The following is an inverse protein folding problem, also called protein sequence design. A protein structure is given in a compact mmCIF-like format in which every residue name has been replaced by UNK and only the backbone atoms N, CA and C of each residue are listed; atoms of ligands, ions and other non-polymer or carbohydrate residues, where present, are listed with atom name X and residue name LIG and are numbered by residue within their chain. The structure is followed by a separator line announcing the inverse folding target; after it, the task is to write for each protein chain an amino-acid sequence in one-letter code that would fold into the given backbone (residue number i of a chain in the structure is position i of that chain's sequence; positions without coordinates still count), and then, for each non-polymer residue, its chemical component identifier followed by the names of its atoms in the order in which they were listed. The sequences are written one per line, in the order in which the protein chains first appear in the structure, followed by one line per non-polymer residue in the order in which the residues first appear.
data_IF_683725347240
#
_entry.id   IF_683725347240
#
_cell.length_a   1.000
_cell.length_b   1.000
_cell.length_c   1.000
_cell.angle_alpha   90.00
_cell.angle_beta   90.00
_cell.angle_gamma   90.00
#
_symmetry.space_group_name_H-M   'P 1'
#
loop_
_entity.id
_entity.type
_entity.pdbx_description
1 polymer ?
#
# COMPACT_ATOMS: atom_id res chain seq x y z
N UNK A 1 8.37 -9.28 -64.09
CA UNK A 1 8.67 -8.39 -63.57
C UNK A 1 9.68 -8.51 -62.05
N UNK A 2 10.48 -7.52 -61.75
CA UNK A 2 11.03 -7.28 -60.70
C UNK A 2 10.54 -5.68 -59.89
N UNK A 3 10.63 -5.61 -59.27
CA UNK A 3 11.11 -4.34 -58.28
C UNK A 3 12.61 -5.17 -57.58
N UNK A 4 13.36 -4.82 -58.13
CA UNK A 4 14.48 -3.54 -57.45
C UNK A 4 14.79 -3.62 -55.81
N UNK A 5 16.42 -4.11 -55.84
CA UNK A 5 17.20 -3.96 -54.46
C UNK A 5 18.60 -2.99 -55.51
N UNK A 6 18.13 -2.07 -54.59
CA UNK A 6 20.03 -1.34 -55.63
C UNK A 6 20.71 -0.68 -53.95
N UNK A 7 21.40 -1.60 -54.02
CA UNK A 7 22.38 -0.91 -53.49
C UNK A 7 23.25 0.28 -53.47
N UNK A 8 23.48 1.01 -52.44
CA UNK A 8 25.04 0.73 -51.53
C UNK A 8 25.07 2.15 -50.56
N UNK A 9 25.65 2.22 -49.71
CA UNK A 9 27.01 1.63 -49.11
C UNK A 9 27.54 1.90 -47.53
N UNK A 10 28.04 1.13 -47.27
CA UNK A 10 28.82 1.47 -46.13
C UNK A 10 30.65 0.75 -46.16
N UNK A 11 31.41 1.14 -46.40
CA UNK A 11 32.85 0.30 -46.96
C UNK A 11 33.64 0.63 -45.08
N UNK A 12 33.95 -1.05 -44.94
CA UNK A 12 35.16 -1.35 -44.42
C UNK A 12 36.29 -1.89 -44.75
N UNK A 13 37.36 -1.56 -44.27
CA UNK A 13 38.67 -2.29 -45.23
C UNK A 13 39.25 -3.49 -44.56
N UNK A 14 39.33 -4.23 -45.57
CA UNK A 14 40.38 -5.67 -45.26
C UNK A 14 41.47 -5.55 -44.47
N UNK A 15 41.72 -6.40 -43.26
CA UNK A 15 43.35 -6.83 -43.53
C UNK A 15 42.67 -8.26 -42.64
N UNK A 16 43.64 -9.49 -43.09
CA UNK A 16 42.88 -11.08 -43.52
C UNK A 16 42.98 -11.79 -41.96
N UNK A 17 42.09 -12.82 -41.43
CA UNK A 17 42.90 -13.92 -41.29
C UNK A 17 41.71 -14.76 -41.87
N UNK A 18 42.04 -15.94 -43.05
CA UNK A 18 41.45 -16.99 -42.73
C UNK A 18 41.46 -18.20 -41.94
N UNK A 19 40.62 -18.44 -40.90
CA UNK A 19 40.52 -20.14 -40.83
C UNK A 19 39.27 -20.36 -39.96
N UNK A 20 38.78 -21.84 -39.90
CA UNK A 20 37.75 -22.75 -39.60
C UNK A 20 36.29 -22.22 -39.40
N UNK A 21 34.92 -23.20 -40.05
CA UNK A 21 33.90 -23.39 -39.60
C UNK A 21 33.65 -23.11 -37.89
N UNK A 22 32.78 -22.09 -38.28
CA UNK A 22 31.65 -21.98 -36.92
C UNK A 22 30.57 -21.15 -37.26
N UNK A 23 29.39 -21.87 -38.04
CA UNK A 23 27.88 -21.23 -37.40
C UNK A 23 27.83 -21.01 -36.71
N UNK A 24 27.72 -20.12 -35.79
CA UNK A 24 27.21 -19.31 -35.00
C UNK A 24 25.70 -19.37 -35.34
N UNK A 25 24.83 -20.12 -34.84
CA UNK A 25 23.62 -20.47 -34.82
C UNK A 25 23.38 -19.13 -33.71
N UNK A 26 22.58 -18.26 -34.47
CA UNK A 26 22.44 -17.02 -33.75
C UNK A 26 20.91 -17.17 -33.14
N UNK A 27 20.86 -17.99 -31.83
CA UNK A 27 19.98 -18.27 -31.16
C UNK A 27 19.89 -16.61 -30.23
N UNK A 28 18.31 -16.08 -31.20
CA UNK A 28 17.85 -14.87 -30.47
C UNK A 28 17.04 -16.01 -29.28
N UNK A 29 17.35 -15.82 -27.98
CA UNK A 29 16.75 -16.12 -27.14
C UNK A 29 15.82 -15.22 -26.78
N UNK A 30 14.68 -15.58 -27.21
CA UNK A 30 13.19 -15.07 -26.63
C UNK A 30 13.44 -14.72 -25.17
N UNK A 31 13.21 -13.83 -25.53
CA UNK A 31 12.79 -13.35 -23.49
C UNK A 31 11.65 -13.97 -23.12
N UNK A 32 11.89 -14.82 -22.17
CA UNK A 32 11.00 -15.87 -21.31
C UNK A 32 9.70 -15.08 -21.22
N UNK A 33 8.45 -14.32 -21.40
CA UNK A 33 7.55 -13.94 -21.21
C UNK A 33 6.97 -14.84 -20.15
N UNK A 34 7.64 -14.13 -18.47
CA UNK A 34 7.19 -14.74 -17.61
C UNK A 34 6.08 -14.69 -16.93
N UNK A 35 5.51 -15.57 -16.84
CA UNK A 35 4.11 -16.64 -16.36
C UNK A 35 3.77 -15.87 -15.68
N UNK A 36 3.03 -14.60 -15.00
CA UNK A 36 2.58 -13.90 -13.34
C UNK A 36 1.68 -14.46 -12.63
N UNK A 37 0.92 -15.66 -13.48
CA UNK A 37 -0.05 -17.05 -12.54
C UNK A 37 0.78 -17.68 -12.18
N UNK A 38 2.02 -17.84 -12.44
CA UNK A 38 3.34 -19.08 -12.12
C UNK A 38 3.96 -18.51 -10.54
N UNK A 39 3.64 -16.90 -10.21
CA UNK A 39 4.55 -16.55 -9.61
C UNK A 39 4.48 -16.70 -8.04
N UNK A 40 4.90 -17.10 -7.41
CA UNK A 40 4.66 -17.81 -5.67
C UNK A 40 5.69 -16.16 -4.91
N UNK A 41 4.79 -15.08 -4.44
CA UNK A 41 5.10 -14.35 -3.44
C UNK A 41 5.96 -14.56 -2.09
N UNK A 42 5.73 -15.36 -2.30
CA UNK A 42 6.80 -16.53 -0.70
C UNK A 42 7.74 -16.83 -1.17
N UNK A 43 8.11 -16.74 -2.48
CA UNK A 43 9.76 -17.14 -3.27
C UNK A 43 10.30 -16.17 -2.65
N UNK A 44 10.30 -14.11 -2.39
CA UNK A 44 10.74 -13.56 -2.02
C UNK A 44 10.60 -13.38 -0.43
N UNK A 45 11.90 -12.69 0.11
CA UNK A 45 12.10 -12.28 1.51
C UNK A 45 11.28 -11.35 2.48
N UNK A 46 10.95 -10.46 1.23
CA UNK A 46 10.29 -9.37 1.44
C UNK A 46 8.92 -9.66 1.99
N UNK A 47 8.26 -10.63 1.28
CA UNK A 47 6.87 -10.92 1.19
C UNK A 47 6.50 -11.78 2.71
N UNK A 48 7.47 -12.55 2.31
CA UNK A 48 7.17 -13.62 3.85
C UNK A 48 7.28 -12.87 4.77
N UNK A 49 8.20 -11.23 4.92
CA UNK A 49 8.07 -10.48 5.79
C UNK A 49 6.95 -9.95 5.84
N UNK A 50 6.27 -9.14 4.97
CA UNK A 50 5.39 -8.29 4.89
C UNK A 50 3.98 -9.43 5.23
N UNK A 51 3.87 -10.26 5.19
CA UNK A 51 2.49 -11.35 5.29
C UNK A 51 2.73 -11.27 7.24
N UNK A 52 1.27 -11.48 7.38
CA UNK A 52 0.39 -11.62 8.73
C UNK A 52 -0.19 -10.80 9.05
N UNK A 53 -0.17 -10.52 10.67
CA UNK A 53 -0.95 -9.47 11.38
C UNK A 53 -0.08 -8.48 11.79
N UNK A 54 -0.35 -7.35 11.53
CA UNK A 54 0.54 -5.87 12.45
C UNK A 54 -0.48 -4.89 12.81
N UNK A 55 0.21 -4.77 14.28
CA UNK A 55 0.01 -3.47 15.62
C UNK A 55 1.07 -2.36 15.03
N UNK A 56 -0.02 -0.82 15.39
CA UNK A 56 1.09 -0.13 15.35
C UNK A 56 0.78 1.22 15.60
N UNK A 57 1.71 2.26 15.79
CA UNK A 57 1.34 3.75 15.70
C UNK A 57 1.67 4.23 15.22
N UNK A 58 0.98 5.17 14.72
CA UNK A 58 0.71 5.90 13.58
C UNK A 58 1.07 7.36 13.38
N UNK A 59 1.40 8.09 12.49
CA UNK A 59 1.35 10.31 12.55
C UNK A 59 0.79 9.94 11.20
N UNK A 60 -0.14 11.33 10.62
CA UNK A 60 -0.10 11.54 9.21
C UNK A 60 -0.48 13.25 9.87
N UNK A 61 1.02 13.97 8.50
CA UNK A 61 1.22 15.09 9.09
C UNK A 61 0.72 16.18 7.46
N UNK A 62 0.34 17.25 7.91
CA UNK A 62 -0.15 17.98 6.81
C UNK A 62 1.46 18.64 5.95
N UNK A 63 1.10 19.59 5.31
CA UNK A 63 2.62 20.27 4.47
C UNK A 63 3.30 21.19 5.12
N UNK A 64 2.48 21.47 6.35
CA UNK A 64 2.96 22.25 7.13
C UNK A 64 4.51 21.50 8.37
N UNK A 65 4.22 20.08 8.26
CA UNK A 65 4.57 18.99 9.04
C UNK A 65 4.35 19.14 10.81
N UNK A 66 3.02 19.49 10.95
CA UNK A 66 2.18 19.29 11.90
C UNK A 66 0.91 18.43 11.81
N UNK A 67 0.64 17.89 12.32
CA UNK A 67 -0.68 16.53 12.58
C UNK A 67 -1.80 16.90 11.93
N UNK A 68 -2.24 16.51 10.87
CA UNK A 68 -3.22 16.85 9.53
C UNK A 68 -4.74 17.14 10.25
N UNK A 69 -4.88 17.92 9.97
CA UNK A 69 -6.52 18.87 10.49
C UNK A 69 -7.53 18.43 9.32
N UNK A 70 -8.44 17.76 9.06
CA UNK A 70 -9.15 17.40 8.21
C UNK A 70 -10.82 18.16 8.67
N UNK A 71 -11.15 18.27 7.45
CA UNK A 71 -12.54 19.07 7.40
C UNK A 71 -13.94 18.38 7.20
N UNK A 72 -13.17 16.84 7.15
CA UNK A 72 -14.03 15.61 6.90
C UNK A 72 -14.18 14.68 7.59
N UNK A 73 -12.92 14.97 8.52
CA UNK A 73 -12.65 13.55 9.70
C UNK A 73 -12.38 14.46 11.20
N UNK A 74 -13.42 14.34 12.15
CA UNK A 74 -12.89 15.52 13.29
C UNK A 74 -12.17 14.90 14.30
N UNK A 75 -11.48 13.43 14.28
CA UNK A 75 -10.46 12.73 15.54
C UNK A 75 -8.63 13.72 14.96
N UNK A 76 -8.15 12.98 15.56
CA UNK A 76 -6.56 13.25 15.43
C UNK A 76 -6.23 12.44 14.84
N UNK A 77 -5.08 12.96 14.33
CA UNK A 77 -4.30 12.60 13.63
C UNK A 77 -2.85 12.13 13.76
N UNK A 78 -2.20 12.64 15.12
CA UNK A 78 -1.03 12.95 16.05
C UNK A 78 -0.31 11.65 15.82
N UNK A 79 -1.17 10.86 17.06
CA UNK A 79 -1.12 9.80 17.72
C UNK A 79 -1.93 8.64 17.61
N UNK A 80 -2.36 7.96 15.97
CA UNK A 80 -3.54 7.06 15.92
C UNK A 80 -3.01 5.69 15.95
N UNK A 81 -4.05 4.01 16.21
CA UNK A 81 -3.31 3.33 15.92
C UNK A 81 -3.83 2.51 15.05
N UNK A 82 -3.36 1.57 14.77
CA UNK A 82 -3.57 1.16 13.05
C UNK A 82 -3.25 -0.48 12.90
N UNK A 83 -4.15 -1.22 12.21
CA UNK A 83 -4.45 -2.51 12.70
C UNK A 83 -4.16 -3.09 10.98
N UNK A 84 -3.27 -3.60 10.64
CA UNK A 84 -3.09 -4.55 9.11
C UNK A 84 -3.09 -6.10 9.08
N UNK A 85 -4.11 -6.69 8.77
CA UNK A 85 -4.15 -7.98 7.71
C UNK A 85 -3.06 -8.15 6.57
N UNK A 86 -2.19 -8.49 5.97
CA UNK A 86 -2.10 -9.02 4.55
C UNK A 86 -1.51 -10.02 4.67
N UNK A 87 -2.45 -10.86 3.69
CA UNK A 87 -2.28 -12.26 3.12
C UNK A 87 -1.99 -12.14 1.92
N UNK A 88 -1.17 -13.11 1.84
CA UNK A 88 -0.38 -13.82 0.75
C UNK A 88 -1.06 -15.09 -0.02
N UNK A 89 -1.23 -14.37 -1.44
CA UNK A 89 -1.99 -15.73 -1.90
C UNK A 89 -1.35 -16.01 -3.52
N UNK A 90 -0.69 -16.77 -3.62
CA UNK A 90 -0.12 -17.05 -4.86
C UNK A 90 0.78 -15.76 -5.37
N UNK A 91 0.69 -15.44 -6.79
CA UNK A 91 0.92 -14.39 -7.21
C UNK A 91 0.32 -12.64 -6.73
N UNK A 92 -0.24 -13.04 -5.51
CA UNK A 92 -1.04 -11.70 -4.93
C UNK A 92 -1.58 -11.20 -3.59
N UNK A 93 -1.40 -10.49 -3.25
CA UNK A 93 -1.95 -10.10 -1.92
C UNK A 93 -3.02 -9.36 -1.61
N UNK A 94 -4.04 -9.54 -0.41
CA UNK A 94 -5.23 -8.84 -0.18
C UNK A 94 -4.57 -7.91 1.38
N UNK A 95 -4.35 -6.63 1.53
CA UNK A 95 -4.09 -5.88 2.54
C UNK A 95 -5.60 -5.63 2.99
N UNK A 96 -6.18 -5.77 4.23
CA UNK A 96 -6.74 -5.07 5.45
C UNK A 96 -6.81 -4.71 6.38
N UNK A 97 -7.06 -3.63 6.46
CA UNK A 97 -6.57 -2.12 7.65
C UNK A 97 -7.91 -1.83 7.72
N UNK A 98 -7.78 -1.35 9.35
CA UNK A 98 -8.75 -0.41 10.31
C UNK A 98 -7.45 0.46 11.32
N UNK A 99 -7.93 1.46 10.87
CA UNK A 99 -7.32 2.65 11.56
C UNK A 99 -8.38 3.17 12.82
N UNK A 100 -7.89 3.22 13.88
CA UNK A 100 -8.43 3.91 15.12
C UNK A 100 -8.16 4.42 15.59
N UNK A 101 -8.35 6.56 15.64
CA UNK A 101 -8.30 7.68 15.48
C UNK A 101 -8.84 7.81 17.42
N UNK A 102 -8.24 8.36 18.36
CA UNK A 102 -8.35 8.86 19.61
C UNK A 102 -9.53 10.20 19.60
N UNK A 103 -10.45 9.79 20.19
CA UNK A 103 -11.35 11.26 20.84
C UNK A 103 -10.17 12.91 20.30
N UNK A 104 -11.61 13.61 19.62
CA UNK A 104 -11.11 14.99 19.42
C UNK A 104 -10.82 15.42 20.99
N UNK A 105 -9.81 16.85 21.20
CA UNK A 105 -9.73 17.29 22.28
C UNK A 105 -11.04 18.21 22.87
N UNK A 106 -11.18 17.95 23.83
CA UNK A 106 -12.69 19.03 24.13
C UNK A 106 -12.87 20.02 24.21
N UNK A 107 -12.16 21.02 24.38
CA UNK A 107 -11.46 22.34 23.50
C UNK A 107 -11.96 22.65 22.60
N UNK A 108 -11.32 21.76 21.55
CA UNK A 108 -11.91 21.71 19.66
C UNK A 108 -12.89 21.41 19.87
N UNK A 109 -13.92 21.10 20.78
CA UNK A 109 -15.16 20.71 20.56
C UNK A 109 -16.60 21.84 20.05
N UNK A 110 -16.71 22.03 19.04
CA UNK A 110 -17.82 23.46 19.04
C UNK A 110 -18.98 22.82 19.42
N UNK A 111 -19.52 21.22 19.18
CA UNK A 111 -20.80 20.65 20.61
C UNK A 111 -20.47 19.53 20.45
N UNK A 112 -21.48 18.86 21.16
CA UNK A 112 -21.48 17.05 21.24
C UNK A 112 -21.19 16.21 20.10
N UNK A 113 -22.13 17.00 19.28
CA UNK A 113 -21.94 16.53 17.77
C UNK A 113 -21.47 16.80 16.95
N UNK A 114 -20.64 17.06 17.30
CA UNK A 114 -19.55 17.75 16.51
C UNK A 114 -18.10 16.42 16.23
N UNK A 115 -18.63 15.30 15.66
CA UNK A 115 -18.14 13.87 15.26
C UNK A 115 -18.66 13.40 14.18
N UNK A 116 -18.26 12.26 13.90
CA UNK A 116 -18.87 11.26 12.81
C UNK A 116 -18.90 10.03 13.78
N UNK A 117 -20.73 9.60 13.53
CA UNK A 117 -21.10 8.55 13.91
C UNK A 117 -21.90 8.95 15.18
N UNK A 118 -22.75 8.61 16.35
CA UNK A 118 -23.45 8.55 17.15
C UNK A 118 -22.71 8.89 18.46
N UNK A 119 -21.68 8.87 18.59
CA UNK A 119 -20.72 9.52 19.58
C UNK A 119 -21.16 10.80 20.24
N UNK A 120 -20.46 11.30 21.22
CA UNK A 120 -20.20 12.31 21.62
C UNK A 120 -18.34 13.08 21.83
N UNK A 121 -18.63 14.12 21.03
CA UNK A 121 -16.97 14.85 21.55
C UNK A 121 -16.43 15.06 22.05
N UNK A 122 -14.71 14.89 22.09
CA UNK A 122 -13.99 14.88 23.48
C UNK A 122 -14.28 13.52 24.33
N UNK A 123 -15.05 12.48 24.15
CA UNK A 123 -15.48 11.69 24.80
C UNK A 123 -15.02 10.25 23.88
N UNK A 124 -16.05 10.21 22.57
CA UNK A 124 -15.86 9.24 22.00
C UNK A 124 -14.64 9.27 20.71
N UNK A 125 -13.60 8.30 20.34
CA UNK A 125 -13.08 8.14 19.05
C UNK A 125 -14.00 7.39 17.39
N UNK A 126 -13.36 7.30 16.85
CA UNK A 126 -13.86 6.57 15.46
C UNK A 126 -13.02 5.53 14.68
N UNK A 127 -13.13 4.90 13.64
CA UNK A 127 -12.11 4.19 12.97
C UNK A 127 -12.84 4.03 11.39
N UNK A 128 -11.44 4.11 10.49
CA UNK A 128 -11.61 3.49 9.16
C UNK A 128 -11.46 2.40 8.89
N UNK A 129 -11.69 1.62 8.25
CA UNK A 129 -11.30 0.49 7.61
C UNK A 129 -10.55 1.17 6.04
N UNK A 130 -9.40 0.43 5.49
CA UNK A 130 -9.32 0.42 3.96
C UNK A 130 -8.62 -0.89 3.63
N UNK A 131 -8.60 -1.24 1.57
CA UNK A 131 -8.08 -2.27 1.43
C UNK A 131 -7.71 -1.76 -0.03
N UNK A 132 -6.31 -2.72 0.23
CA UNK A 132 -5.39 -2.76 -0.91
C UNK A 132 -5.71 -4.21 -1.62
N UNK A 133 -5.87 -4.69 -2.31
CA UNK A 133 -5.59 -5.63 -3.30
C UNK A 133 -4.45 -5.36 -4.49
N UNK A 134 -3.46 -6.28 -4.95
CA UNK A 134 -2.55 -5.83 -6.00
C UNK A 134 -2.19 -7.21 -6.47
N UNK A 135 -1.47 -7.55 -7.76
CA UNK A 135 -0.99 -9.17 -8.47
C UNK A 135 0.31 -8.63 -8.88
N UNK A 136 0.94 -9.69 -9.23
CA UNK A 136 2.35 -9.76 -10.23
C UNK A 136 2.08 -9.17 -10.87
N UNK A 137 3.22 -7.87 -11.19
CA UNK A 137 3.39 -7.31 -12.12
C UNK A 137 4.25 -7.68 -13.51
N UNK A 138 5.20 -8.28 -12.48
CA UNK A 138 6.66 -8.80 -13.04
C UNK A 138 6.79 -10.03 -11.87
N UNK A 139 8.20 -10.83 -12.63
CA UNK A 139 8.43 -12.08 -11.74
C UNK A 139 9.81 -11.67 -10.87
N UNK A 140 10.00 -10.62 -10.71
CA UNK A 140 10.63 -10.39 -9.51
C UNK A 140 10.28 -9.70 -8.22
N UNK A 141 8.71 -10.09 -8.17
CA UNK A 141 8.20 -9.94 -7.08
C UNK A 141 7.32 -8.69 -6.87
N UNK A 142 7.16 -8.22 -8.03
CA UNK A 142 6.98 -6.32 -8.00
C UNK A 142 5.16 -6.63 -8.39
N UNK A 143 4.39 -5.30 -8.19
CA UNK A 143 3.21 -6.06 -7.65
C UNK A 143 2.14 -4.41 -8.75
N UNK A 144 1.18 -4.89 -9.31
CA UNK A 144 0.11 -3.88 -9.56
C UNK A 144 -1.27 -3.89 -8.72
N UNK A 145 -2.26 -3.04 -8.78
CA UNK A 145 -3.69 -3.29 -8.81
C UNK A 145 -4.25 -1.73 -8.95
N UNK A 146 -4.75 -1.24 -10.18
CA UNK A 146 -5.51 0.25 -9.83
C UNK A 146 -6.63 -0.04 -8.95
N UNK A 147 -7.17 1.43 -8.76
CA UNK A 147 -8.30 1.98 -7.45
C UNK A 147 -8.69 3.10 -7.72
N UNK A 148 -9.76 3.32 -7.37
CA UNK A 148 -10.86 4.76 -7.67
C UNK A 148 -10.07 5.20 -6.63
N UNK A 149 -9.64 6.91 -6.81
CA UNK A 149 -9.41 7.88 -5.51
C UNK A 149 -9.97 9.13 -6.31
N UNK A 150 -10.74 9.56 -5.75
CA UNK A 150 -11.52 10.98 -6.20
C UNK A 150 -12.14 10.92 -7.34
N UNK A 151 -12.92 10.10 -7.38
CA UNK A 151 -13.43 9.64 -8.97
C UNK A 151 -12.77 9.18 -10.26
N UNK A 152 -11.65 9.19 -9.82
CA UNK A 152 -10.46 8.72 -10.88
C UNK A 152 -9.98 7.49 -10.62
N UNK A 153 -10.02 6.73 -11.60
CA UNK A 153 -9.07 5.54 -11.43
C UNK A 153 -7.13 5.81 -11.26
N UNK A 154 -6.63 5.65 -10.44
CA UNK A 154 -5.16 5.70 -10.23
C UNK A 154 -4.71 4.10 -10.53
N UNK A 155 -3.49 4.26 -10.68
CA UNK A 155 -2.28 3.12 -11.11
C UNK A 155 -1.27 3.05 -10.08
N UNK A 156 -1.10 2.27 -10.01
CA UNK A 156 -0.20 1.66 -8.45
C UNK A 156 1.07 0.31 -8.71
N UNK A 157 2.08 0.93 -8.53
CA UNK A 157 3.37 -0.09 -8.36
C UNK A 157 3.93 -0.22 -7.32
N UNK A 158 4.56 -0.94 -6.92
CA UNK A 158 5.05 -2.22 -6.00
C UNK A 158 6.38 -2.80 -6.22
N UNK A 159 7.28 -2.80 -5.90
CA UNK A 159 8.79 -2.80 -5.95
C UNK A 159 9.01 -3.32 -5.14
N UNK A 160 10.17 -4.66 -5.28
CA UNK A 160 10.84 -4.94 -3.79
C UNK A 160 12.13 -4.29 -3.82
N UNK A 161 12.71 -3.44 -2.94
CA UNK A 161 14.21 -2.77 -2.80
C UNK A 161 15.18 -3.90 -2.20
N UNK A 162 15.23 -4.96 -2.68
CA UNK A 162 16.09 -5.91 -1.80
C UNK A 162 15.67 -6.66 -1.06
N UNK A 163 15.59 -7.46 -0.07
CA UNK A 163 15.46 -8.59 1.13
C UNK A 163 14.32 -7.16 2.32
N UNK A 164 15.14 -6.22 2.65
CA UNK A 164 14.72 -5.70 3.67
C UNK A 164 13.53 -3.99 3.10
N UNK A 165 13.28 -4.02 2.19
CA UNK A 165 12.36 -3.07 1.48
C UNK A 165 11.43 -3.06 0.61
N UNK A 166 10.44 -2.48 0.79
CA UNK A 166 9.27 -2.34 -0.41
C UNK A 166 8.97 -1.24 -0.67
N UNK A 167 9.41 -0.63 -2.08
CA UNK A 167 8.49 0.32 -2.26
C UNK A 167 7.17 0.70 -2.72
N UNK A 168 5.92 1.05 -2.58
CA UNK A 168 4.94 1.24 -3.19
C UNK A 168 4.71 3.06 -3.79
N UNK A 169 4.26 2.98 -4.83
CA UNK A 169 3.78 4.06 -5.52
C UNK A 169 2.45 4.30 -6.37
N UNK A 170 1.97 5.23 -6.06
CA UNK A 170 0.23 6.07 -7.07
C UNK A 170 0.94 6.74 -7.78
N UNK A 171 0.26 6.07 -9.20
CA UNK A 171 0.54 7.68 -10.63
C UNK A 171 -1.09 7.72 -10.93
N UNK A 172 -1.61 9.38 -11.20
CA UNK A 172 -2.53 9.55 -11.74
C UNK A 172 -2.42 9.27 -13.44
N UNK A 173 -3.55 9.28 -13.88
CA UNK A 173 -3.82 8.80 -15.21
C UNK A 173 -2.06 9.80 -16.26
N UNK A 174 -2.46 10.93 -15.86
CA UNK A 174 -1.24 11.85 -17.04
C UNK A 174 0.33 11.13 -16.29
N UNK A 175 0.47 10.05 -15.75
CA UNK A 175 1.67 9.90 -15.05
C UNK A 175 2.83 10.40 -14.14
N UNK A 176 1.63 11.08 -13.54
CA UNK A 176 2.55 12.21 -12.48
C UNK A 176 2.40 11.24 -11.43
N UNK A 177 3.42 11.21 -10.20
CA UNK A 177 3.41 10.48 -8.24
C UNK A 177 2.00 11.50 -7.64
N UNK A 178 1.51 10.92 -7.60
CA UNK A 178 0.28 10.91 -6.30
C UNK A 178 1.06 10.31 -4.78
N UNK A 179 1.43 9.67 -4.84
CA UNK A 179 2.03 8.94 -3.71
C UNK A 179 3.13 8.07 -3.57
N UNK A 180 3.83 7.89 -2.78
CA UNK A 180 5.27 7.50 -2.06
C UNK A 180 4.88 6.54 -1.31
N UNK A 181 5.19 5.33 -1.07
CA UNK A 181 5.62 4.63 0.58
C UNK A 181 6.67 3.83 0.67
N UNK A 182 7.81 4.34 1.20
CA UNK A 182 8.72 2.95 1.24
C UNK A 182 8.28 1.97 3.04
N UNK A 183 8.15 0.65 2.33
CA UNK A 183 8.69 0.17 3.95
C UNK A 183 9.57 -0.29 3.82
N UNK A 184 10.03 -0.75 5.14
CA UNK A 184 11.64 -1.57 5.49
C UNK A 184 11.37 -2.21 6.29
N UNK A 185 11.94 -3.80 6.01
CA UNK A 185 11.18 -4.76 7.16
C UNK A 185 12.94 -5.20 7.76
N UNK A 186 13.08 -5.09 9.16
CA UNK A 186 14.28 -5.26 9.85
C UNK A 186 14.02 -6.75 10.31
N UNK A 187 14.78 -7.94 10.32
CA UNK A 187 14.79 -9.37 10.87
C UNK A 187 15.02 -9.30 12.09
N UNK A 188 13.47 -8.87 12.75
CA UNK A 188 13.13 -8.70 13.96
C UNK A 188 11.55 -8.48 14.27
N UNK A 189 10.57 -8.81 13.16
CA UNK A 189 9.47 -8.81 13.18
C UNK A 189 8.94 -7.50 13.88
N UNK A 190 9.45 -6.19 13.20
CA UNK A 190 9.23 -4.82 13.11
C UNK A 190 9.05 -4.25 11.50
N UNK A 191 7.99 -3.82 11.67
CA UNK A 191 8.45 -2.85 10.16
C UNK A 191 8.11 -0.91 10.71
N UNK A 192 9.48 -0.66 9.77
CA UNK A 192 8.76 0.91 9.30
C UNK A 192 8.18 1.82 8.21
N UNK A 193 7.23 2.15 8.31
CA UNK A 193 6.91 2.77 7.19
C UNK A 193 6.39 4.40 7.07
N UNK A 194 6.99 4.99 5.88
CA UNK A 194 6.76 6.37 5.62
C UNK A 194 6.33 6.90 4.41
N UNK A 195 5.17 7.58 4.32
CA UNK A 195 4.31 7.88 3.17
C UNK A 195 4.65 9.29 2.71
N UNK A 196 4.96 9.84 1.36
CA UNK A 196 4.58 11.46 1.27
C UNK A 196 3.69 11.49 0.20
N UNK A 197 2.79 12.07 0.11
CA UNK A 197 1.91 12.55 -0.88
C UNK A 197 2.13 14.17 -1.65
N UNK A 198 1.78 13.81 -3.27
CA UNK A 198 1.99 15.29 -4.00
C UNK A 198 0.67 15.46 -5.02
N UNK A 199 1.15 16.68 -5.20
CA UNK A 199 -0.23 16.90 -5.72
C UNK A 199 0.56 18.40 -7.23
N UNK A 200 0.30 18.43 -7.94
CA UNK A 200 1.50 19.12 -9.15
C UNK A 200 2.69 19.53 -8.66
N UNK A 201 3.16 18.26 -8.47
CA UNK A 201 4.40 17.82 -8.01
C UNK A 201 5.09 18.68 -7.00
N UNK A 202 3.52 19.32 -6.03
CA UNK A 202 4.39 19.85 -4.97
C UNK A 202 4.11 18.57 -3.14
N UNK A 203 4.64 18.64 -2.30
CA UNK A 203 4.76 17.78 -1.15
C UNK A 203 3.23 18.55 -0.65
N UNK A 204 2.09 17.40 -0.23
CA UNK A 204 0.77 17.54 0.00
C UNK A 204 0.70 17.29 1.85
N UNK A 205 1.25 15.86 1.91
CA UNK A 205 0.92 15.40 3.51
C UNK A 205 2.31 14.64 3.54
N UNK A 206 2.61 13.95 4.76
CA UNK A 206 3.29 13.22 4.70
C UNK A 206 2.87 12.11 5.81
N UNK A 207 3.48 11.12 6.34
CA UNK A 207 2.82 9.98 7.68
C UNK A 207 4.05 8.90 7.86
N UNK A 208 3.92 8.72 9.24
CA UNK A 208 5.29 7.77 9.65
C UNK A 208 4.12 6.77 10.67
N UNK A 209 4.66 5.35 10.22
CA UNK A 209 3.90 3.94 10.63
C UNK A 209 5.07 3.60 11.10
N UNK A 210 4.70 3.06 13.00
CA UNK A 210 5.87 2.10 13.66
C UNK A 210 5.10 1.04 14.22
N UNK A 211 5.51 -0.43 13.43
CA UNK A 211 4.56 -1.50 13.53
C UNK A 211 5.39 -2.92 13.64
N UNK A 212 4.41 -3.70 14.89
CA UNK A 212 4.90 -4.81 15.25
C UNK A 212 4.16 -5.88 14.57
N UNK A 213 4.91 -6.92 14.18
CA UNK A 213 4.21 -8.62 13.79
C UNK A 213 3.63 -8.86 14.64
N UNK A 214 2.49 -9.42 15.14
CA UNK A 214 1.90 -9.96 16.14
C UNK A 214 0.82 -11.55 15.94
N UNK A 215 0.56 -12.40 16.83
CA UNK A 215 -0.20 -13.36 16.59
C UNK A 215 -1.88 -13.05 15.95
N UNK A 216 -2.48 -13.86 15.46
CA UNK A 216 -4.29 -12.76 15.48
C UNK A 216 -4.90 -12.92 16.66
N UNK A 217 -4.39 -13.98 17.56
CA UNK A 217 -4.73 -13.74 18.80
C UNK A 217 -4.49 -12.08 19.57
N UNK A 218 -3.27 -11.77 19.73
CA UNK A 218 -2.77 -10.56 20.45
C UNK A 218 -3.46 -9.57 19.06
N UNK A 219 -3.83 -9.50 18.26
CA UNK A 219 -4.20 -8.74 17.24
C UNK A 219 -5.61 -8.29 17.38
N UNK A 220 -6.57 -9.57 17.80
CA UNK A 220 -7.68 -9.02 18.24
C UNK A 220 -7.88 -8.34 19.70
N UNK A 221 -7.35 -8.58 20.64
CA UNK A 221 -7.32 -8.17 21.93
C UNK A 221 -6.80 -6.93 21.47
N UNK A 222 -5.24 -6.87 21.57
CA UNK A 222 -5.23 -5.10 21.05
C UNK A 222 -6.20 -4.32 20.26
N UNK A 223 -6.84 -4.81 19.32
CA UNK A 223 -7.84 -3.67 18.60
C UNK A 223 -8.81 -3.88 19.70
N UNK A 224 -9.34 -5.00 20.11
CA UNK A 224 -10.60 -4.71 21.38
C UNK A 224 -10.29 -3.39 22.41
N UNK A 225 -8.79 -3.85 23.42
CA UNK A 225 -7.98 -2.92 24.28
C UNK A 225 -8.54 -1.52 23.48
N UNK A 226 -7.94 -1.13 22.18
CA UNK A 226 -7.65 0.13 21.52
C UNK A 226 -9.13 1.02 21.66
N UNK A 227 -9.74 -0.43 20.96
CA UNK A 227 -11.62 0.32 20.81
C UNK A 227 -11.69 0.86 22.36
N UNK A 228 -11.72 0.33 23.56
CA UNK A 228 -11.92 0.57 24.73
C UNK A 228 -11.36 1.50 25.13
N UNK A 229 -10.35 1.95 24.92
CA UNK A 229 -9.30 2.75 25.23
C UNK A 229 -9.54 4.13 24.64
N UNK A 230 -10.25 4.39 23.34
CA UNK A 230 -10.51 5.00 22.66
C UNK A 230 -11.99 5.37 22.77
N UNK A 231 -12.71 4.43 23.38
CA UNK A 231 -14.61 4.54 23.80
C UNK A 231 -14.86 4.82 22.19
N UNK A 232 -14.44 3.86 21.16
CA UNK A 232 -15.31 3.69 20.12
C UNK A 232 -16.47 2.93 20.08
N UNK A 233 -17.78 3.40 19.48
CA UNK A 233 -18.96 2.86 19.91
C UNK A 233 -19.09 1.51 18.85
N UNK A 234 -19.65 0.56 19.22
CA UNK A 234 -20.09 -0.84 18.51
C UNK A 234 -19.81 -0.66 17.30
N UNK A 235 -21.18 0.40 17.11
CA UNK A 235 -21.90 1.30 15.61
C UNK A 235 -21.30 1.34 14.84
N UNK A 236 -19.82 1.66 15.35
CA UNK A 236 -19.02 2.73 14.54
C UNK A 236 -17.87 1.47 13.99
N UNK A 237 -17.74 0.21 14.32
CA UNK A 237 -16.91 -1.09 14.30
C UNK A 237 -16.85 -0.91 12.58
N UNK A 238 -16.18 -0.92 11.64
CA UNK A 238 -16.04 -0.76 10.29
C UNK A 238 -16.72 0.27 9.55
N UNK A 239 -17.54 0.81 10.50
CA UNK A 239 -18.42 1.93 9.91
C UNK A 239 -18.12 2.74 8.85
N UNK A 240 -17.24 2.74 8.77
CA UNK A 240 -16.60 4.20 7.74
C UNK A 240 -15.34 3.53 6.82
N UNK A 241 -15.62 4.02 5.29
CA UNK A 241 -14.06 3.65 4.82
C UNK A 241 -13.26 4.66 4.81
N UNK A 242 -12.24 5.10 3.92
CA UNK A 242 -10.91 5.63 3.97
C UNK A 242 -11.38 7.11 3.71
N UNK A 243 -12.40 7.77 3.15
CA UNK A 243 -13.23 9.00 2.90
C UNK A 243 -13.75 9.59 3.75
N UNK A 244 -14.39 8.33 4.82
CA UNK A 244 -15.05 9.25 6.14
C UNK A 244 -16.47 8.61 5.59
N UNK A 245 -17.00 8.08 4.48
CA UNK A 245 -18.74 7.75 4.13
C UNK A 245 -18.67 6.40 5.06
N UNK A 246 -19.86 6.15 5.09
CA UNK A 246 -20.11 5.10 5.45
C UNK A 246 -20.23 3.61 4.51
N UNK A 247 -19.14 2.55 5.16
CA UNK A 247 -18.72 1.47 4.47
C UNK A 247 -19.26 0.71 3.36
N UNK A 248 -20.38 0.47 3.96
CA UNK A 248 -21.67 -0.43 3.55
C UNK A 248 -21.11 -1.96 3.44
N UNK A 249 -19.82 -1.99 4.20
CA UNK A 249 -19.50 -3.00 4.70
C UNK A 249 -19.32 -3.27 6.20
N UNK A 250 -19.53 -5.05 6.62
CA UNK A 250 -19.27 -5.56 7.85
C UNK A 250 -17.94 -5.97 8.26
N UNK A 251 -17.72 -5.69 9.92
CA UNK A 251 -15.66 -5.97 9.65
C UNK A 251 -15.68 -7.44 9.42
N UNK A 252 -16.50 -8.57 9.10
CA UNK A 252 -16.24 -9.82 9.10
C UNK A 252 -16.29 -10.01 7.19
N UNK A 253 -17.13 -9.19 6.91
CA UNK A 253 -16.75 -8.75 5.02
C UNK A 253 -15.90 -8.45 4.65
N UNK A 254 -15.25 -7.38 5.58
CA UNK A 254 -13.63 -6.67 5.22
C UNK A 254 -12.43 -7.61 5.54
N UNK A 255 -12.46 -8.21 6.50
CA UNK A 255 -11.54 -9.04 7.13
C UNK A 255 -11.47 -10.58 7.00
N UNK A 256 -12.63 -11.01 6.27
CA UNK A 256 -12.84 -12.39 6.27
C UNK A 256 -13.21 -12.83 7.46
N UNK A 257 -12.55 -12.54 8.72
CA UNK A 257 -13.11 -12.96 10.26
C UNK A 257 -13.69 -11.77 11.16
N UNK A 258 -14.56 -12.25 11.81
CA UNK A 258 -14.80 -11.68 12.66
C UNK A 258 -14.15 -11.17 13.78
N UNK A 259 -13.85 -9.79 13.76
CA UNK A 259 -13.04 -8.59 14.35
C UNK A 259 -13.28 -7.76 15.74
N UNK A 260 -15.01 -8.30 15.73
CA UNK A 260 -15.81 -7.39 16.63
C UNK A 260 -15.79 -7.85 18.22
N UNK A 261 -15.23 -8.59 18.14
CA UNK A 261 -14.54 -8.70 20.26
C UNK A 261 -13.35 -8.86 20.28
#
# INVERSE_FOLDING_TARGET
MHPRIIVSIFTCTLIAACNSDTTEDTTFALESSCDLEAVNLLDFEAWQREEGWWVGEYTFLGSDGNPNVSSRWPYRYDHYKGFIHLEVVGNSIKQRNVFLYPPKLAQDCSSDTDVIGPGICGTNGNEKIFSADQSASDCNGGLAGSYEAYGMMVDTSTTLMGEDSVLYQVYLPDGSIMQNQLTTLPPNDTRVRTAQGFFMDQPTYASFYRENKVTKEEFMQQLADARAEYAILEEDFCGYDSGGQPSQVTCTEHFGVDITK
#
